data_IF_629313386872
#
_entry.id   IF_629313386872
#
_cell.length_a   1.000
_cell.length_b   1.000
_cell.length_c   1.000
_cell.angle_alpha   90.00
_cell.angle_beta   90.00
_cell.angle_gamma   90.00
#
_symmetry.space_group_name_H-M   'P 1'
#
loop_
_entity.id
_entity.type
_entity.pdbx_description
1 polymer ?
#
# COMPACT_ATOMS: atom_id res chain seq x y z
N UNK A 1 -20.86 -1.71 6.80
CA UNK A 1 -20.56 -3.11 7.22
C UNK A 1 -19.29 -3.68 7.11
N UNK A 2 -18.72 -3.92 7.96
CA UNK A 2 -17.48 -4.61 8.73
C UNK A 2 -17.34 -5.85 8.03
N UNK A 3 -16.19 -6.04 7.42
CA UNK A 3 -15.89 -7.97 6.80
C UNK A 3 -14.63 -8.44 7.89
N UNK A 4 -14.46 -9.65 7.91
CA UNK A 4 -13.65 -10.19 8.37
C UNK A 4 -12.29 -10.51 6.98
N UNK A 5 -11.15 -9.67 7.77
CA UNK A 5 -9.69 -9.63 6.77
C UNK A 5 -8.65 -10.27 7.59
N UNK A 6 -7.92 -11.36 6.91
CA UNK A 6 -6.82 -11.72 7.35
C UNK A 6 -5.85 -11.43 6.30
N UNK A 7 -4.60 -11.46 7.33
CA UNK A 7 -3.05 -11.48 6.44
C UNK A 7 -2.19 -12.74 6.52
N UNK A 8 -1.81 -13.29 5.64
CA UNK A 8 -1.12 -14.36 5.68
C UNK A 8 0.17 -14.56 5.19
N UNK A 9 0.88 -14.84 5.79
CA UNK A 9 2.52 -14.80 5.30
C UNK A 9 2.92 -16.38 4.38
N UNK A 10 2.84 -16.19 3.38
CA UNK A 10 3.23 -17.25 2.58
C UNK A 10 4.31 -17.31 1.99
N UNK A 11 5.11 -18.73 1.61
CA UNK A 11 6.22 -18.91 1.41
C UNK A 11 6.00 -19.18 0.15
N UNK A 12 6.54 -18.57 -0.94
CA UNK A 12 7.07 -19.39 -2.23
C UNK A 12 8.10 -20.57 -2.28
N UNK A 13 8.50 -21.14 -1.30
CA UNK A 13 9.90 -21.81 -1.74
C UNK A 13 8.96 -23.21 -1.30
N UNK A 14 8.61 -23.01 -0.04
CA UNK A 14 7.21 -24.29 0.37
C UNK A 14 5.93 -24.36 -0.09
N UNK A 15 5.76 -23.27 -0.99
CA UNK A 15 4.04 -23.39 -1.51
C UNK A 15 3.06 -23.60 -0.90
N UNK A 16 3.10 -22.81 0.66
CA UNK A 16 2.44 -23.08 1.86
C UNK A 16 2.07 -21.61 2.66
N UNK A 17 0.86 -21.24 3.23
CA UNK A 17 1.04 -20.36 4.30
C UNK A 17 1.59 -20.75 5.22
N UNK A 18 2.43 -19.77 5.45
CA UNK A 18 3.51 -20.11 6.99
C UNK A 18 3.03 -19.76 8.44
N UNK A 19 2.43 -18.72 8.43
CA UNK A 19 1.79 -18.22 9.59
C UNK A 19 0.46 -17.04 9.04
N UNK A 20 -0.41 -16.88 10.14
CA UNK A 20 -1.46 -15.66 9.89
C UNK A 20 -0.76 -14.99 10.62
N UNK A 21 -0.49 -13.80 10.19
CA UNK A 21 0.27 -12.27 10.70
C UNK A 21 -0.93 -11.13 11.03
N UNK A 22 -2.31 -11.18 10.96
CA UNK A 22 -3.33 -10.67 11.45
C UNK A 22 -4.13 -11.10 11.26
N UNK A 23 -5.24 -10.43 11.89
CA UNK A 23 -7.10 -10.84 11.67
C UNK A 23 -7.62 -9.78 12.25
N UNK A 24 -8.68 -8.98 11.42
CA UNK A 24 -8.82 -7.83 11.79
C UNK A 24 -10.80 -8.01 11.19
N UNK A 25 -11.13 -6.79 11.72
CA UNK A 25 -12.44 -6.42 11.05
C UNK A 25 -12.37 -4.96 10.32
N UNK A 26 -12.65 -4.96 8.89
CA UNK A 26 -12.33 -3.83 8.40
C UNK A 26 -13.86 -2.97 7.42
N UNK A 27 -14.12 -2.11 7.36
CA UNK A 27 -14.91 -1.27 6.31
C UNK A 27 -15.09 -2.27 5.02
N UNK A 28 -15.87 -1.88 4.63
CA UNK A 28 -16.60 -2.74 3.27
C UNK A 28 -15.36 -1.90 2.36
N UNK A 29 -15.74 -0.64 2.70
CA UNK A 29 -15.01 0.30 1.40
C UNK A 29 -13.50 0.26 1.67
N UNK A 30 -12.47 -0.08 2.68
CA UNK A 30 -11.13 -0.31 2.82
C UNK A 30 -10.73 -1.59 2.99
N UNK A 31 -11.60 -2.94 2.50
CA UNK A 31 -11.30 -3.69 1.93
C UNK A 31 -10.84 -3.51 0.21
N UNK A 32 -11.06 -2.62 -0.46
CA UNK A 32 -10.67 -2.76 -2.24
C UNK A 32 -9.07 -1.64 -1.42
N UNK A 33 -8.79 -0.81 -0.44
CA UNK A 33 -7.65 -0.36 -0.93
C UNK A 33 -6.72 -1.22 -0.01
N UNK A 34 -7.15 -2.03 0.92
CA UNK A 34 -5.77 -3.44 1.45
C UNK A 34 -5.71 -4.05 0.81
N UNK A 35 -6.77 -4.48 -0.53
CA UNK A 35 -6.38 -5.42 -1.88
C UNK A 35 -5.25 -5.15 -2.69
N UNK A 36 -5.95 -3.68 -3.03
CA UNK A 36 -5.06 -2.71 -4.08
C UNK A 36 -3.81 -2.30 -3.87
N UNK A 37 -3.17 -2.35 -2.35
CA UNK A 37 -1.90 -1.81 -2.34
C UNK A 37 -1.35 -3.04 -2.51
N UNK A 38 0.31 -2.64 -3.13
CA UNK A 38 1.55 -3.55 -2.85
C UNK A 38 1.88 -3.93 -2.00
N UNK A 39 2.15 -3.24 -0.53
CA UNK A 39 2.37 -3.81 0.40
C UNK A 39 1.62 -2.82 1.47
N UNK A 40 1.89 -3.94 2.99
CA UNK A 40 0.98 -3.60 4.12
C UNK A 40 2.32 -3.52 5.11
N UNK A 41 2.46 -2.48 6.01
CA UNK A 41 3.29 -2.33 7.41
C UNK A 41 2.03 -3.29 8.52
N UNK A 42 2.62 -4.23 8.60
CA UNK A 42 2.47 -4.79 9.57
C UNK A 42 3.09 -5.04 10.90
N UNK A 43 3.15 -4.24 12.50
CA UNK A 43 4.02 -4.55 13.62
C UNK A 43 5.22 -4.14 13.06
N UNK A 44 5.30 -2.88 12.02
CA UNK A 44 6.84 -2.46 11.80
C UNK A 44 7.51 -3.09 10.65
N UNK A 45 7.09 -3.66 10.18
CA UNK A 45 7.45 -4.81 9.09
C UNK A 45 6.58 -4.67 7.81
N UNK A 46 7.77 -4.44 6.55
CA UNK A 46 6.69 -4.25 5.13
C UNK A 46 6.64 -5.88 4.60
N UNK A 47 5.68 -5.81 4.61
CA UNK A 47 5.41 -7.31 3.75
C UNK A 47 4.70 -6.59 2.27
N UNK A 48 5.36 -7.25 1.25
CA UNK A 48 4.40 -6.92 -0.03
C UNK A 48 3.19 -8.45 -0.50
N UNK A 49 2.42 -7.83 -1.19
CA UNK A 49 1.19 -8.49 -1.33
C UNK A 49 1.57 -9.39 -2.57
N UNK A 50 1.25 -10.91 -1.81
CA UNK A 50 1.50 -11.88 -3.43
C UNK A 50 0.33 -11.84 -4.08
N UNK A 51 -0.63 -12.08 -3.68
CA UNK A 51 -2.15 -12.72 -3.88
C UNK A 51 -3.41 -12.35 -2.68
N UNK A 52 -4.76 -12.03 -3.14
CA UNK A 52 -5.77 -11.86 -2.64
C UNK A 52 -6.75 -12.97 -2.86
N UNK A 53 -7.39 -13.52 -2.04
CA UNK A 53 -8.56 -14.22 -2.05
C UNK A 53 -9.62 -14.32 -1.03
N UNK A 54 -10.67 -13.95 -1.72
CA UNK A 54 -12.31 -14.06 -1.04
C UNK A 54 -12.99 -15.47 -1.18
N UNK A 55 -13.49 -16.25 0.36
CA UNK A 55 -13.88 -17.27 0.44
C UNK A 55 -15.62 -16.95 0.78
N UNK A 56 -16.24 -17.91 -0.24
CA UNK A 56 -18.04 -17.41 0.05
C UNK A 56 -18.39 -16.23 -0.06
N UNK A 57 -17.69 -14.84 -0.69
CA UNK A 57 -18.12 -13.40 -0.65
C UNK A 57 -17.86 -13.02 0.98
N UNK A 58 -17.42 -13.34 1.91
CA UNK A 58 -17.69 -12.85 3.47
C UNK A 58 -16.36 -12.84 3.77
N UNK A 59 -15.18 -14.06 3.71
CA UNK A 59 -13.93 -13.83 4.38
C UNK A 59 -13.16 -13.65 3.49
N UNK A 60 -12.11 -12.40 3.95
CA UNK A 60 -11.23 -12.05 2.93
C UNK A 60 -9.87 -12.32 3.58
N UNK A 61 -8.67 -12.88 2.24
CA UNK A 61 -7.64 -13.57 2.74
C UNK A 61 -6.36 -12.51 1.65
N UNK A 62 -5.23 -11.84 2.10
CA UNK A 62 -4.09 -11.34 1.58
C UNK A 62 -3.52 -11.79 1.72
N UNK A 63 -2.44 -12.66 1.05
CA UNK A 63 -1.09 -13.40 1.22
C UNK A 63 -0.24 -12.45 1.08
N UNK A 64 0.99 -12.24 1.93
CA UNK A 64 1.81 -11.88 1.67
C UNK A 64 3.11 -12.49 1.72
N UNK A 65 4.33 -11.69 1.92
CA UNK A 65 5.85 -11.83 1.83
C UNK A 65 6.79 -11.18 2.79
N UNK A 66 7.86 -11.44 3.03
CA UNK A 66 8.66 -10.06 3.67
C UNK A 66 9.07 -9.36 2.56
N UNK A 67 8.97 -8.39 2.74
CA UNK A 67 9.57 -7.42 1.81
C UNK A 67 11.07 -7.24 1.09
N UNK A 68 11.45 -7.33 0.28
CA UNK A 68 12.89 -7.85 -0.08
C UNK A 68 13.37 -6.90 -1.14
N UNK A 69 14.12 -5.63 -0.52
CA UNK A 69 14.48 -4.50 -1.22
C UNK A 69 14.96 -5.30 -2.42
N UNK A 70 16.19 -5.87 -2.86
CA UNK A 70 16.49 -6.26 -3.78
C UNK A 70 15.86 -6.53 -5.39
N UNK A 71 14.50 -6.60 -4.91
CA UNK A 71 13.45 -7.40 -6.00
C UNK A 71 13.59 -6.45 -6.73
N UNK A 72 13.43 -4.47 -6.23
CA UNK A 72 12.66 -3.44 -6.98
C UNK A 72 14.10 -2.35 -7.19
N UNK A 73 13.79 -2.11 -8.38
CA UNK A 73 14.50 -0.87 -8.56
C UNK A 73 14.90 0.01 -7.67
N UNK A 74 13.78 0.49 -7.05
CA UNK A 74 13.81 1.40 -6.31
C UNK A 74 13.73 0.71 -4.52
N UNK A 75 14.22 -0.41 -4.27
CA UNK A 75 13.35 -1.26 -2.91
C UNK A 75 14.13 -0.75 -1.89
N UNK A 76 15.33 -0.28 -1.29
CA UNK A 76 15.56 0.15 -0.33
C UNK A 76 14.97 1.74 -0.31
N UNK A 77 14.82 2.58 -1.32
CA UNK A 77 14.69 4.16 -1.18
C UNK A 77 12.56 3.75 -0.74
N UNK A 78 12.50 2.82 -1.05
CA UNK A 78 10.88 2.63 -0.56
C UNK A 78 10.61 1.92 0.23
N UNK A 79 11.28 1.19 1.22
CA UNK A 79 11.38 0.81 2.59
C UNK A 79 12.10 2.56 3.53
N UNK A 80 12.74 2.50 3.18
CA UNK A 80 13.33 3.93 3.88
C UNK A 80 12.46 4.44 3.92
N UNK A 81 11.54 5.21 2.59
CA UNK A 81 10.53 6.64 2.72
C UNK A 81 9.53 5.63 3.35
N UNK A 82 9.07 3.94 3.56
CA UNK A 82 7.51 3.82 4.48
C UNK A 82 8.04 4.27 5.40
N UNK A 83 8.67 3.98 5.92
CA UNK A 83 9.31 4.14 7.92
C UNK A 83 9.93 5.55 8.25
N UNK A 84 10.10 6.10 7.41
CA UNK A 84 10.00 7.97 7.30
C UNK A 84 8.80 8.36 8.23
N UNK A 85 9.69 8.97 9.20
CA UNK A 85 8.30 9.36 10.25
C UNK A 85 6.71 10.01 9.35
N UNK A 86 5.97 9.22 9.18
CA UNK A 86 4.46 9.63 9.03
C UNK A 86 3.76 10.26 10.13
N UNK A 87 2.82 11.07 9.99
CA UNK A 87 2.20 11.92 11.21
C UNK A 87 0.82 10.31 11.09
N UNK A 88 0.51 10.26 12.19
CA UNK A 88 -0.54 9.26 12.67
C UNK A 88 -1.73 9.93 12.26
N UNK A 89 -2.76 9.57 11.59
CA UNK A 89 -4.14 9.82 11.11
C UNK A 89 -5.51 9.14 11.67
N UNK A 90 -6.38 9.57 12.53
CA UNK A 90 -7.17 9.25 12.76
C UNK A 90 -7.94 8.81 12.01
N UNK A 91 -7.92 8.46 10.57
CA UNK A 91 -8.81 8.32 9.23
C UNK A 91 -8.15 8.13 8.52
N UNK A 92 -8.21 7.12 7.37
CA UNK A 92 -7.63 6.68 5.96
C UNK A 92 -7.41 7.77 4.95
N UNK A 93 -5.70 8.16 4.92
CA UNK A 93 -5.63 9.27 4.21
C UNK A 93 -4.33 8.62 3.18
N UNK A 94 -4.22 9.10 1.88
CA UNK A 94 -3.36 9.46 0.81
C UNK A 94 -1.78 10.21 1.81
N UNK A 95 -0.51 9.68 1.46
CA UNK A 95 0.71 10.68 1.78
C UNK A 95 1.52 10.03 0.33
N UNK A 96 1.62 11.43 -0.45
CA UNK A 96 2.44 11.37 -1.70
C UNK A 96 3.78 11.11 -1.11
N UNK A 97 4.79 10.18 -1.73
CA UNK A 97 6.23 10.49 -1.69
C UNK A 97 6.46 10.49 -3.25
N UNK A 98 7.19 11.43 -3.48
CA UNK A 98 7.78 11.52 -5.31
C UNK A 98 9.81 11.61 -4.83
N UNK A 99 9.50 10.53 -5.59
CA UNK A 99 11.11 10.62 -6.59
C UNK A 99 11.95 11.50 -6.47
N UNK A 100 12.84 12.00 -6.01
CA UNK A 100 13.69 13.24 -6.57
C UNK A 100 15.42 12.87 -7.42
N UNK A 101 15.08 11.61 -7.24
CA UNK A 101 16.62 10.80 -8.23
C UNK A 101 17.88 10.40 -7.61
N UNK A 102 17.28 10.53 -6.29
CA UNK A 102 17.52 9.33 -4.82
C UNK A 102 16.98 8.88 -3.87
N UNK A 103 16.16 9.35 -3.83
CA UNK A 103 15.08 9.53 -2.39
C UNK A 103 13.86 9.82 -2.67
N UNK A 104 12.69 8.96 -2.43
CA UNK A 104 11.22 9.30 -2.49
C UNK A 104 11.08 10.28 -0.89
N UNK A 105 10.66 11.47 -1.42
CA UNK A 105 10.66 12.73 -0.17
C UNK A 105 8.94 12.70 -0.41
N UNK A 106 8.47 12.89 0.65
CA UNK A 106 7.02 13.74 0.59
C UNK A 106 6.78 15.06 0.05
N UNK A 107 5.82 14.67 -0.77
CA UNK A 107 5.56 15.74 -1.64
C UNK A 107 3.73 16.66 -1.42
N UNK A 108 3.49 17.82 -1.51
CA UNK A 108 2.24 17.99 -1.12
C UNK A 108 1.49 18.63 -2.66
N UNK A 109 0.69 17.88 -2.58
CA UNK A 109 -0.85 17.94 -4.10
C UNK A 109 -1.59 18.62 -3.28
N UNK A 110 -2.31 19.36 -4.20
CA UNK A 110 -3.13 20.06 -4.07
C UNK A 110 -4.57 18.57 -4.24
N UNK A 111 -4.35 17.65 -4.35
CA UNK A 111 -5.27 16.62 -4.42
C UNK A 111 -5.66 16.10 -3.21
N UNK A 112 -6.28 16.31 -2.17
CA UNK A 112 -6.72 15.58 -1.11
C UNK A 112 -7.60 14.31 -1.65
N UNK A 113 -6.96 13.19 -1.23
CA UNK A 113 -8.13 11.58 -1.45
C UNK A 113 -8.22 11.48 -0.40
N UNK A 114 -9.37 11.22 0.66
CA UNK A 114 -9.77 10.66 1.94
C UNK A 114 -10.89 10.06 2.21
N UNK A 115 -11.64 9.59 0.90
CA UNK A 115 -12.57 8.36 1.39
C UNK A 115 -11.80 7.29 0.59
N UNK A 116 -12.08 6.38 1.19
CA UNK A 116 -11.64 4.90 1.10
C UNK A 116 -11.65 4.73 -0.33
N UNK A 117 -12.99 4.82 -1.11
CA UNK A 117 -13.05 4.32 -2.56
C UNK A 117 -12.33 5.44 -3.40
N UNK A 118 -12.17 6.58 -2.99
CA UNK A 118 -11.78 7.42 -4.35
C UNK A 118 -9.56 6.91 -4.08
N UNK A 119 -9.34 6.38 -2.76
CA UNK A 119 -8.07 6.29 -2.83
C UNK A 119 -8.17 4.70 -3.30
N UNK A 120 -8.81 3.92 -3.38
CA UNK A 120 -8.97 2.81 -4.33
C UNK A 120 -9.13 2.80 -5.33
N UNK A 121 -9.93 4.17 -6.21
CA UNK A 121 -9.89 4.37 -7.49
C UNK A 121 -8.32 4.49 -8.40
N UNK A 122 -7.89 6.08 -6.95
CA UNK A 122 -6.15 6.10 -7.43
C UNK A 122 -5.64 5.23 -7.14
N UNK A 123 -5.63 4.16 -6.79
CA UNK A 123 -4.62 2.60 -6.68
C UNK A 123 -4.81 1.88 -7.63
N UNK A 124 -5.82 2.44 -8.40
CA UNK A 124 -6.10 1.60 -10.19
C UNK A 124 -5.52 2.42 -11.06
N UNK A 125 -4.92 3.91 -10.65
CA UNK A 125 -4.41 4.40 -12.22
C UNK A 125 -2.92 4.34 -11.99
N UNK A 126 -2.63 4.29 -13.14
CA UNK A 126 -1.15 3.78 -13.63
C UNK A 126 0.07 5.02 -13.28
N UNK A 127 -1.25 6.06 -14.09
CA UNK A 127 -0.63 7.31 -14.15
C UNK A 127 -1.55 8.31 -13.51
N UNK A 128 -1.21 9.31 -13.19
CA UNK A 128 -1.37 10.63 -12.42
C UNK A 128 -1.29 11.88 -12.59
N UNK A 129 -2.19 12.69 -13.63
CA UNK A 129 -2.07 13.85 -13.94
C UNK A 129 -2.57 14.47 -12.82
N UNK A 130 -1.51 16.06 -12.25
CA UNK A 130 -1.18 16.71 -11.16
C UNK A 130 -1.09 17.64 -11.80
N UNK A 131 -1.88 19.30 -11.75
CA UNK A 131 -1.16 20.85 -12.36
C UNK A 131 -0.26 20.82 -13.82
N UNK A 132 -0.86 19.69 -14.40
CA UNK A 132 -0.30 19.52 -15.90
C UNK A 132 0.91 18.86 -15.72
N UNK A 133 1.74 17.99 -14.54
CA UNK A 133 2.42 17.05 -14.27
C UNK A 133 2.23 15.84 -14.70
N UNK A 134 2.44 15.02 -15.17
CA UNK A 134 2.52 13.72 -14.97
C UNK A 134 3.28 13.08 -14.31
N UNK A 135 2.65 11.95 -13.71
CA UNK A 135 3.27 11.04 -12.59
C UNK A 135 2.71 9.48 -12.60
N UNK A 136 4.14 8.73 -12.40
CA UNK A 136 3.67 7.59 -12.81
C UNK A 136 4.19 6.57 -11.18
N UNK A 137 2.50 5.91 -10.91
CA UNK A 137 2.59 5.09 -9.37
C UNK A 137 3.99 3.94 -9.63
N UNK A 138 4.48 4.40 -8.99
CA UNK A 138 5.87 3.10 -9.37
C UNK A 138 5.58 2.20 -8.03
N UNK A 139 4.70 2.43 -6.70
CA UNK A 139 4.45 1.78 -5.55
C UNK A 139 3.63 2.53 -4.78
N UNK A 140 2.74 1.32 -3.78
CA UNK A 140 2.03 1.48 -2.66
C UNK A 140 1.95 1.35 -1.48
N UNK A 141 2.30 1.70 -0.44
CA UNK A 141 1.92 0.77 0.95
C UNK A 141 0.64 1.06 1.75
N UNK A 142 0.09 0.39 2.45
CA UNK A 142 -0.70 0.82 3.63
C UNK A 142 0.43 0.65 4.90
N UNK A 143 -0.01 1.65 5.76
CA UNK A 143 0.62 1.74 7.17
C UNK A 143 -1.10 1.71 7.80
N UNK A 144 -1.50 0.86 8.15
CA UNK A 144 -2.76 0.71 9.16
C UNK A 144 -2.86 1.28 10.19
N UNK A 145 -1.58 0.84 11.29
CA UNK A 145 -0.94 1.27 12.04
C UNK A 145 -1.52 3.12 11.93
N UNK A 146 -0.60 3.85 11.53
CA UNK A 146 -1.22 5.48 11.22
C UNK A 146 -2.04 5.96 10.37
N UNK A 147 -2.90 4.81 9.66
CA UNK A 147 -4.24 4.94 8.76
C UNK A 147 -3.52 6.04 7.81
N UNK A 148 -2.44 5.18 7.08
CA UNK A 148 -1.75 6.02 5.62
C UNK A 148 -1.39 5.39 4.49
N UNK A 149 -1.63 5.34 3.31
CA UNK A 149 -1.22 5.23 2.09
C UNK A 149 -0.28 5.96 1.37
N UNK A 150 0.79 5.43 1.19
CA UNK A 150 1.98 6.12 0.82
C UNK A 150 1.83 6.02 -0.45
N UNK A 151 1.43 6.83 -1.05
CA UNK A 151 1.61 6.59 -2.82
C UNK A 151 3.03 6.66 -2.90
N UNK A 152 3.91 5.91 -4.48
CA UNK A 152 4.86 6.54 -4.03
C UNK A 152 5.16 7.14 -5.89
N UNK A 153 5.80 7.93 -5.89
CA UNK A 153 5.34 8.33 -7.12
C UNK A 153 6.94 8.68 -8.10
N UNK A 154 6.99 8.71 -9.41
CA UNK A 154 8.35 9.29 -10.07
C UNK A 154 7.77 10.33 -11.15
N UNK A 155 8.40 11.25 -11.51
CA UNK A 155 7.57 12.03 -12.73
C UNK A 155 7.72 11.39 -14.04
N UNK A 156 6.94 11.17 -14.60
CA UNK A 156 6.72 11.14 -16.41
C UNK A 156 7.86 11.54 -17.35
N UNK A 157 8.48 10.61 -17.81
CA UNK A 157 9.93 11.07 -19.18
C UNK A 157 8.39 11.02 -20.39
N UNK A 158 7.59 11.74 -20.62
CA UNK A 158 6.37 11.52 -21.81
C UNK A 158 6.77 12.49 -22.49
#
# INVERSE_FOLDING_TARGET
>A
MHVPLQYEEWSESEKRVVRTLTQDQVPQEELFVRKLVNATVIRGHLYEHTANESEDGYRHLIYVQPFDTDQYTYGKALHDATFDACRVSSYLECEYVLWNGNAFKKAEFSLSVSSPIEIARLLLDHLIVIQDDTFEMVYSALDSDRGKVMIYLKRGDF
#
